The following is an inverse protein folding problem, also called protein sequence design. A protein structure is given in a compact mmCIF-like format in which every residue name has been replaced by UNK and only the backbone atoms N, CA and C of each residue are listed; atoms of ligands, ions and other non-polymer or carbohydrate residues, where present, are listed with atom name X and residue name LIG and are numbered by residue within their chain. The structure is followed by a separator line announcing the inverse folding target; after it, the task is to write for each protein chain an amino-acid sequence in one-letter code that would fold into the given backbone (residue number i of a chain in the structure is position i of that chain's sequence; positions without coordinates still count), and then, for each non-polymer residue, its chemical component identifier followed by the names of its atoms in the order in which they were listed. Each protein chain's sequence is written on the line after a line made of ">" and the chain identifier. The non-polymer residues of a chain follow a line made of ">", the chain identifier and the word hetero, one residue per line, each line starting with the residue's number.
data_IF_242231208377
#
_entry.id   IF_242231208377
#
_cell.length_a   1.000
_cell.length_b   1.000
_cell.length_c   1.000
_cell.angle_alpha   90.00
_cell.angle_beta   90.00
_cell.angle_gamma   90.00
#
_symmetry.space_group_name_H-M   'P 1'
#
loop_
_entity.id
_entity.type
_entity.pdbx_description
1 polymer ?
#
# COMPACT_ATOMS: atom_id res chain seq x y z
N UNK A 1 -4.32 12.06 12.49
CA UNK A 1 -3.47 11.15 11.73
C UNK A 1 -3.14 11.01 10.48
N UNK A 2 -2.38 10.00 9.84
CA UNK A 2 -1.18 10.23 9.18
C UNK A 2 -1.29 9.13 8.38
N UNK A 3 -0.96 8.67 7.18
CA UNK A 3 -0.07 7.94 6.55
C UNK A 3 1.05 7.86 5.55
N UNK A 4 2.02 7.02 5.93
CA UNK A 4 3.45 7.58 6.48
C UNK A 4 4.02 6.60 4.60
N UNK A 5 4.41 7.33 3.52
CA UNK A 5 4.64 6.57 2.14
C UNK A 5 6.43 5.97 2.30
N UNK A 6 6.61 4.50 3.16
CA UNK A 6 8.05 4.20 3.11
C UNK A 6 8.46 3.46 2.15
N UNK A 7 9.48 3.09 1.45
CA UNK A 7 10.50 2.68 0.01
C UNK A 7 10.33 0.98 1.11
N UNK A 8 9.95 -0.02 0.21
CA UNK A 8 10.32 -1.38 0.46
C UNK A 8 10.86 -2.06 -0.46
N UNK A 9 11.89 -2.17 -0.30
CA UNK A 9 13.07 -3.05 -0.92
C UNK A 9 12.29 -4.53 -0.95
N UNK A 10 11.97 -5.40 -1.91
CA UNK A 10 11.49 -6.71 -1.62
C UNK A 10 12.41 -7.55 -1.08
N UNK A 11 13.03 -8.64 -0.83
CA UNK A 11 14.42 -9.54 -0.61
C UNK A 11 14.68 -10.06 -1.69
N UNK A 12 13.41 -10.64 -2.41
CA UNK A 12 13.94 -11.23 -3.65
C UNK A 12 14.07 -9.82 -5.61
N UNK A 13 15.40 -9.96 -5.62
CA UNK A 13 16.25 -9.24 -6.65
C UNK A 13 15.25 -8.99 -7.91
N UNK A 14 14.37 -9.29 -8.38
CA UNK A 14 13.40 -9.91 -9.57
C UNK A 14 11.87 -8.33 -8.93
N UNK A 15 12.02 -8.22 -8.04
CA UNK A 15 10.31 -7.21 -7.76
C UNK A 15 10.70 -5.85 -7.93
N UNK A 16 9.91 -5.36 -8.42
CA UNK A 16 9.91 -3.66 -8.50
C UNK A 16 9.64 -2.66 -7.19
N UNK A 17 10.25 -2.10 -7.04
CA UNK A 17 9.93 -1.18 -5.86
C UNK A 17 9.06 -0.62 -5.73
N UNK A 18 8.19 -1.35 -4.65
CA UNK A 18 7.08 -0.54 -4.50
C UNK A 18 6.95 0.36 -3.26
N UNK A 19 6.27 1.83 -2.60
CA UNK A 19 6.17 2.44 -2.06
C UNK A 19 4.98 2.64 -1.31
N UNK A 20 4.47 1.74 -0.41
CA UNK A 20 2.97 1.35 0.16
C UNK A 20 2.52 2.54 1.29
N UNK A 21 1.68 3.19 1.31
CA UNK A 21 1.33 4.16 2.62
C UNK A 21 1.21 3.09 3.79
N UNK A 22 1.67 3.07 4.89
CA UNK A 22 1.95 2.57 6.49
C UNK A 22 1.21 3.91 7.34
N UNK A 23 0.11 3.17 8.59
CA UNK A 23 -0.29 3.47 9.74
C UNK A 23 -1.36 2.95 9.82
N UNK A 24 -1.96 3.71 10.49
CA UNK A 24 -1.80 5.13 10.84
C UNK A 24 -1.05 5.54 11.83
N UNK A 25 -0.52 7.08 11.45
CA UNK A 25 0.25 7.10 12.31
C UNK A 25 -0.31 8.40 13.08
N UNK A 26 0.35 8.77 14.27
CA UNK A 26 -0.18 10.14 15.00
C UNK A 26 0.97 11.26 14.78
N UNK A 27 0.65 12.53 14.58
CA UNK A 27 1.81 13.54 14.58
C UNK A 27 1.95 14.13 16.20
N UNK A 28 2.57 14.17 16.77
CA UNK A 28 3.41 14.25 17.88
C UNK A 28 3.99 15.90 17.72
N UNK A 29 4.61 16.14 16.90
CA UNK A 29 5.21 17.47 16.81
C UNK A 29 5.25 18.00 14.95
N UNK A 30 5.29 19.55 15.32
CA UNK A 30 5.43 19.94 14.04
C UNK A 30 7.08 20.63 14.32
N UNK A 31 8.05 19.96 13.54
CA UNK A 31 9.21 20.24 13.66
C UNK A 31 9.71 21.63 12.38
N UNK A 32 8.91 21.42 11.56
CA UNK A 32 8.94 22.84 10.58
C UNK A 32 7.22 22.61 9.52
N UNK A 33 7.66 23.49 8.70
CA UNK A 33 6.58 23.59 7.92
C UNK A 33 6.76 22.26 6.52
N UNK A 34 7.87 21.96 6.68
CA UNK A 34 8.42 20.45 6.26
C UNK A 34 8.34 19.63 6.89
N UNK A 35 8.86 19.79 8.06
CA UNK A 35 9.10 18.26 8.56
C UNK A 35 8.56 18.22 10.10
N UNK A 36 7.98 17.03 10.20
CA UNK A 36 7.39 16.33 11.17
C UNK A 36 8.01 15.30 11.82
N UNK A 37 7.51 15.03 13.26
CA UNK A 37 7.73 13.75 14.16
C UNK A 37 6.33 13.49 14.64
N UNK A 38 6.51 11.65 13.92
CA UNK A 38 5.18 10.79 14.00
C UNK A 38 5.59 9.77 14.79
N UNK A 39 4.66 9.07 15.61
CA UNK A 39 4.87 7.97 15.73
C UNK A 39 3.68 6.85 15.68
N UNK A 40 4.09 5.40 15.74
CA UNK A 40 2.80 4.60 15.65
C UNK A 40 1.89 4.74 16.76
N UNK A 41 0.47 4.70 16.24
CA UNK A 41 -0.21 4.76 17.48
C UNK A 41 -0.54 4.02 18.16
N UNK A 42 -0.01 2.43 17.96
CA UNK A 42 0.52 1.20 19.54
C UNK A 42 1.73 1.08 20.07
N UNK A 43 2.52 2.01 19.72
CA UNK A 43 4.07 2.15 20.44
C UNK A 43 4.07 3.85 20.21
N UNK A 44 4.16 5.00 21.03
CA UNK A 44 4.10 5.92 21.06
C UNK A 44 6.06 6.44 21.65
N UNK A 45 6.79 5.59 21.64
CA UNK A 45 7.94 5.08 22.00
C UNK A 45 9.18 5.63 21.06
N UNK A 46 8.07 5.08 20.40
CA UNK A 46 9.06 5.29 18.61
C UNK A 46 8.89 6.55 17.94
N UNK A 47 9.80 7.28 17.62
CA UNK A 47 9.36 8.52 16.96
C UNK A 47 10.06 8.28 15.64
N UNK A 48 9.60 8.90 14.34
CA UNK A 48 10.00 9.16 13.06
C UNK A 48 9.79 10.52 12.72
N UNK A 49 11.02 11.48 12.24
CA UNK A 49 11.01 12.40 11.62
C UNK A 49 11.04 12.41 10.02
N UNK A 50 9.30 12.89 9.71
CA UNK A 50 9.15 12.69 7.79
C UNK A 50 8.94 13.54 7.63
N UNK A 51 9.15 13.95 6.27
CA UNK A 51 9.21 15.10 5.28
C UNK A 51 7.47 14.95 5.01
N UNK A 52 6.78 16.29 4.86
CA UNK A 52 5.48 16.79 4.45
C UNK A 52 5.17 15.36 2.86
N UNK A 53 5.79 15.89 2.45
CA UNK A 53 5.56 14.94 0.74
C UNK A 53 5.20 13.82 0.93
N UNK A 54 5.97 13.03 2.02
CA UNK A 54 6.06 11.70 2.44
C UNK A 54 4.35 11.43 3.58
N UNK A 55 3.76 12.39 3.71
CA UNK A 55 2.91 12.15 4.54
C UNK A 55 1.43 12.15 3.54
N UNK A 56 0.26 11.60 4.07
CA UNK A 56 -0.97 12.10 3.51
C UNK A 56 -1.94 11.76 4.36
N UNK A 57 -2.93 12.82 4.87
CA UNK A 57 -3.89 12.80 5.81
C UNK A 57 -4.68 11.74 5.71
N UNK A 58 -4.84 10.82 7.09
CA UNK A 58 -5.72 9.61 7.36
C UNK A 58 -7.24 10.29 7.38
N UNK A 59 -7.94 9.80 6.25
CA UNK A 59 -9.65 10.22 6.43
C UNK A 59 -9.96 9.17 7.36
N UNK A 60 -10.01 8.50 8.26
CA UNK A 60 -10.68 7.62 8.83
C UNK A 60 -11.99 7.82 9.44
N UNK A 61 -13.33 7.79 8.88
CA UNK A 61 -14.08 6.95 9.60
C UNK A 61 -13.56 5.59 9.54
N UNK A 62 -13.81 5.48 10.89
CA UNK A 62 -13.94 3.64 11.32
C UNK A 62 -14.99 2.85 10.24
N UNK A 63 -13.78 3.01 9.59
CA UNK A 63 -14.13 1.15 8.54
C UNK A 63 -12.85 0.65 8.28
N UNK A 64 -12.71 -0.42 8.69
CA UNK A 64 -11.66 -1.25 8.83
C UNK A 64 -10.92 -0.81 7.42
N UNK A 65 -9.47 -0.65 7.23
CA UNK A 65 -8.56 -1.09 6.63
C UNK A 65 -8.55 -2.53 5.82
N UNK A 66 -9.96 -3.53 5.50
CA UNK A 66 -9.35 -4.41 4.51
C UNK A 66 -8.01 -4.29 3.71
N UNK A 67 -7.16 -5.63 3.77
CA UNK A 67 -5.92 -5.29 3.03
C UNK A 67 -6.19 -5.18 1.71
N UNK A 68 -5.50 -4.28 1.26
CA UNK A 68 -5.12 -4.42 -0.28
C UNK A 68 -4.39 -5.58 -0.52
N UNK A 69 -5.34 -7.20 -0.78
CA UNK A 69 -5.11 -7.92 -0.82
C UNK A 69 -6.19 -8.91 -1.03
N UNK A 70 -7.02 -8.78 -1.98
CA UNK A 70 -7.97 -9.69 -2.22
C UNK A 70 -9.34 -8.93 -3.44
N UNK A 71 -8.10 -9.33 -4.73
CA UNK A 71 -9.29 -9.10 -5.85
C UNK A 71 -7.93 -9.64 -7.33
N UNK A 72 -6.87 -10.63 -6.52
CA UNK A 72 -6.83 -11.57 -7.62
C UNK A 72 -7.53 -12.85 -7.35
N UNK A 73 -8.47 -12.83 -7.56
CA UNK A 73 -9.56 -13.90 -8.04
C UNK A 73 -9.16 -14.73 -9.41
N UNK A 74 -7.90 -15.12 -9.70
CA UNK A 74 -7.85 -15.89 -11.09
C UNK A 74 -8.60 -16.63 -11.35
N UNK A 75 -9.95 -16.49 -12.04
CA UNK A 75 -10.76 -17.04 -12.29
C UNK A 75 -10.21 -17.64 -13.76
N UNK A 76 -9.80 -18.83 -13.31
CA UNK A 76 -9.10 -19.96 -14.40
C UNK A 76 -10.11 -19.98 -15.72
N UNK A 77 -10.23 -19.39 -16.26
CA UNK A 77 -10.99 -19.61 -17.10
C UNK A 77 -10.64 -20.50 -18.24
N UNK A 78 -11.24 -21.86 -18.16
CA UNK A 78 -10.49 -22.72 -18.83
C UNK A 78 -10.91 -22.70 -20.23
N UNK A 79 -9.78 -21.91 -21.12
CA UNK A 79 -10.14 -21.90 -22.22
C UNK A 79 -9.67 -23.37 -22.97
N UNK A 80 -10.88 -24.16 -23.20
CA UNK A 80 -10.56 -25.73 -24.15
C UNK A 80 -10.82 -24.67 -25.17
N UNK A 81 -10.23 -25.00 -25.92
CA UNK A 81 -9.74 -24.47 -27.58
C UNK A 81 -10.80 -25.63 -28.39
N UNK A 82 -12.13 -25.75 -28.49
CA UNK A 82 -13.05 -26.67 -29.33
C UNK A 82 -12.68 -26.00 -30.64
N UNK A 83 -11.79 -26.20 -31.03
CA UNK A 83 -11.63 -25.80 -33.22
C UNK A 83 -12.83 -26.36 -33.85
N UNK A 84 -13.67 -25.69 -34.00
CA UNK A 84 -15.08 -26.22 -35.06
C UNK A 84 -14.44 -26.16 -36.19
N UNK A 85 -14.46 -27.07 -37.08
CA UNK A 85 -14.90 -27.33 -38.53
C UNK A 85 -14.66 -26.18 -39.24
N UNK A 86 -13.85 -25.69 -40.65
CA UNK A 86 -14.51 -26.59 -41.68
C UNK A 86 -13.50 -26.21 -42.67
N UNK A 87 -13.27 -27.40 -44.21
CA UNK A 87 -12.25 -26.74 -45.22
C UNK A 87 -13.22 -27.54 -45.79
N UNK A 88 -14.23 -27.07 -46.89
CA UNK A 88 -15.04 -27.49 -48.21
C UNK A 88 -13.97 -26.95 -49.67
N UNK A 89 -13.29 -28.11 -49.80
CA UNK A 89 -13.10 -28.21 -51.73
C UNK A 89 -12.28 -29.15 -51.63
#
# INVERSE_FOLDING_TARGET
>A
MVWWSSTVVPSNSHCKLYHPWIGPYQVHSKLSDLNYEIAPTHDLSKSNKIHFDWLKRCTLRIQQCSNPLSDFSITHSDHTHTIGEHINL
#
